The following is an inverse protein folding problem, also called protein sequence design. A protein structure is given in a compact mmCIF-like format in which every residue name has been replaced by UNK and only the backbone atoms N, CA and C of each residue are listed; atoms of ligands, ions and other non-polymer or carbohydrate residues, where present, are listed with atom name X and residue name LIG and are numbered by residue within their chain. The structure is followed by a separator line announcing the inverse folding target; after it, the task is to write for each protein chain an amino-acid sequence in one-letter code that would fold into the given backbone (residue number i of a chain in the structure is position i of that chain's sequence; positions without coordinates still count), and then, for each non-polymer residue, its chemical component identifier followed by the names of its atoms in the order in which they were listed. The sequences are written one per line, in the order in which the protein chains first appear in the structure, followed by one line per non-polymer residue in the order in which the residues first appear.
data_IF_403659983165
#
_entry.id   IF_403659983165
#
_cell.length_a   1.000
_cell.length_b   1.000
_cell.length_c   1.000
_cell.angle_alpha   90.00
_cell.angle_beta   90.00
_cell.angle_gamma   90.00
#
_symmetry.space_group_name_H-M   'P 1'
#
loop_
_entity.id
_entity.type
_entity.pdbx_description
1 polymer ?
#
# COMPACT_ATOMS: atom_id res chain seq x y z
N UNK A 1 55.93 10.24 -6.02
CA UNK A 1 54.70 10.51 -6.44
C UNK A 1 53.73 10.61 -6.95
N UNK A 2 53.87 9.55 -8.04
CA UNK A 2 52.67 9.42 -8.75
C UNK A 2 51.95 8.47 -8.70
N UNK A 3 52.27 7.41 -7.85
CA UNK A 3 51.40 6.63 -7.11
C UNK A 3 50.63 6.64 -6.11
N UNK A 4 51.14 7.67 -5.41
CA UNK A 4 50.79 8.83 -4.16
C UNK A 4 49.27 9.07 -4.44
N UNK A 5 49.48 10.06 -5.63
CA UNK A 5 48.83 10.80 -6.40
C UNK A 5 47.38 10.13 -7.15
N UNK A 6 47.62 8.94 -7.25
CA UNK A 6 46.62 8.04 -8.31
C UNK A 6 45.52 7.53 -6.90
N UNK A 7 46.15 7.23 -5.82
CA UNK A 7 45.61 6.70 -4.68
C UNK A 7 44.45 7.24 -4.01
N UNK A 8 45.20 8.62 -3.53
CA UNK A 8 44.34 10.13 -3.27
C UNK A 8 43.25 10.47 -4.10
N UNK A 9 43.43 10.47 -5.59
CA UNK A 9 42.46 10.17 -6.55
C UNK A 9 41.45 8.79 -6.63
N UNK A 10 41.78 8.34 -6.65
CA UNK A 10 40.60 6.74 -5.74
C UNK A 10 39.78 7.09 -4.75
N UNK A 11 40.23 7.19 -3.60
CA UNK A 11 39.79 7.76 -2.63
C UNK A 11 39.03 8.77 -2.88
N UNK A 12 39.06 10.05 -3.20
CA UNK A 12 38.06 10.91 -3.77
C UNK A 12 37.08 10.61 -4.03
N UNK A 13 37.09 10.10 -5.76
CA UNK A 13 36.26 9.45 -6.37
C UNK A 13 35.36 8.48 -5.83
N UNK A 14 35.65 7.58 -4.40
CA UNK A 14 34.98 6.86 -3.67
C UNK A 14 34.11 7.36 -2.57
N UNK A 15 34.56 8.29 -1.91
CA UNK A 15 34.15 9.31 -1.73
C UNK A 15 33.08 10.59 -2.09
N UNK A 16 33.07 10.79 -3.33
CA UNK A 16 32.25 12.04 -4.11
C UNK A 16 31.24 11.19 -4.42
N UNK A 17 31.37 9.95 -5.14
CA UNK A 17 30.38 9.12 -5.94
C UNK A 17 28.85 9.03 -4.96
N UNK A 18 29.10 8.83 -3.66
CA UNK A 18 27.85 8.72 -3.01
C UNK A 18 26.86 9.98 -2.22
N UNK A 19 27.67 11.12 -2.64
CA UNK A 19 27.15 12.54 -2.93
C UNK A 19 26.56 12.79 -4.51
N UNK A 20 27.03 12.34 -5.14
CA UNK A 20 27.01 12.99 -6.89
C UNK A 20 25.26 12.08 -6.75
N UNK A 21 25.63 10.77 -6.18
CA UNK A 21 24.39 9.59 -6.79
C UNK A 21 22.87 10.66 -5.58
N UNK A 22 22.75 11.23 -4.44
CA UNK A 22 21.63 11.31 -3.86
C UNK A 22 21.45 12.81 -4.48
N UNK A 23 22.45 13.45 -4.50
CA UNK A 23 22.13 14.73 -5.55
C UNK A 23 21.53 14.81 -6.67
N UNK A 24 21.90 13.48 -7.34
CA UNK A 24 21.19 13.31 -8.71
C UNK A 24 19.98 13.21 -8.44
N UNK A 25 19.32 12.50 -7.62
CA UNK A 25 18.47 11.42 -7.06
C UNK A 25 16.79 13.02 -6.35
N UNK A 26 17.71 13.73 -5.83
CA UNK A 26 16.98 15.18 -5.19
C UNK A 26 16.61 15.57 -6.53
N UNK A 27 17.65 15.89 -7.49
CA UNK A 27 17.43 16.69 -8.46
C UNK A 27 15.96 16.11 -9.33
N UNK A 28 16.16 14.78 -9.33
CA UNK A 28 15.24 14.04 -9.92
C UNK A 28 13.62 14.09 -9.26
N UNK A 29 13.99 14.38 -8.01
CA UNK A 29 13.24 14.31 -6.92
C UNK A 29 11.95 15.89 -7.10
N UNK A 30 12.86 16.51 -7.77
CA UNK A 30 12.43 18.47 -7.87
C UNK A 30 11.45 18.45 -9.24
N UNK A 31 11.62 17.61 -10.24
CA UNK A 31 10.75 17.15 -11.44
C UNK A 31 9.95 16.58 -10.78
N UNK A 32 9.57 15.72 -10.41
CA UNK A 32 8.44 14.84 -9.71
C UNK A 32 7.28 15.52 -9.08
N UNK A 33 7.75 16.51 -8.23
CA UNK A 33 7.29 17.10 -7.12
C UNK A 33 6.23 18.32 -7.78
N UNK A 34 6.24 18.36 -9.21
CA UNK A 34 5.91 19.23 -9.92
C UNK A 34 4.69 18.90 -10.45
N UNK A 35 4.47 17.58 -10.65
CA UNK A 35 3.46 16.50 -11.20
C UNK A 35 2.52 15.57 -11.10
N UNK A 36 2.93 15.10 -9.09
CA UNK A 36 2.54 14.63 -8.21
C UNK A 36 2.29 15.36 -6.67
N UNK A 37 0.92 15.20 -6.52
CA UNK A 37 0.50 15.78 -5.25
C UNK A 37 0.44 14.84 -4.38
N UNK A 38 0.73 15.42 -3.05
CA UNK A 38 0.08 14.71 -1.50
C UNK A 38 -1.21 13.57 -1.86
N UNK A 39 -0.77 12.52 -1.35
CA UNK A 39 -2.04 11.44 -1.15
C UNK A 39 -3.45 11.92 -0.59
N UNK A 40 -3.08 12.88 0.59
CA UNK A 40 -4.33 13.80 0.96
C UNK A 40 -4.67 14.95 0.29
N UNK A 41 -4.08 15.30 -1.05
CA UNK A 41 -4.96 16.38 -1.74
C UNK A 41 -5.65 15.53 -3.13
N UNK A 42 -5.16 14.54 -2.75
CA UNK A 42 -5.94 13.43 -3.80
C UNK A 42 -5.05 13.77 -5.44
N UNK A 43 -5.51 12.76 -6.66
CA UNK A 43 -5.02 12.93 -7.71
C UNK A 43 -5.75 12.71 -8.76
N UNK A 44 -5.86 13.44 -9.68
CA UNK A 44 -6.59 13.25 -10.87
C UNK A 44 -5.93 13.32 -12.28
N UNK A 45 -6.75 12.56 -13.12
CA UNK A 45 -6.30 12.18 -14.38
C UNK A 45 -7.68 13.07 -15.45
N UNK A 46 -7.18 12.58 -16.71
CA UNK A 46 -8.72 12.94 -17.39
C UNK A 46 -10.16 12.80 -17.16
N UNK A 47 -10.29 11.69 -16.82
CA UNK A 47 -11.52 10.87 -16.17
C UNK A 47 -11.65 10.53 -15.26
N UNK A 48 -10.74 10.82 -14.35
CA UNK A 48 -11.04 9.91 -13.09
C UNK A 48 -9.67 10.98 -11.95
N UNK A 49 -10.62 10.85 -10.65
CA UNK A 49 -10.12 11.22 -9.40
C UNK A 49 -9.80 10.13 -7.97
N UNK A 50 -8.81 10.32 -7.64
CA UNK A 50 -8.27 9.43 -6.37
C UNK A 50 -8.73 11.02 -5.17
N UNK A 51 -9.76 10.20 -4.69
CA UNK A 51 -10.13 11.06 -3.43
C UNK A 51 -10.28 10.79 -2.08
N UNK A 52 -9.86 11.22 -1.18
CA UNK A 52 -10.60 10.69 0.45
C UNK A 52 -11.77 10.77 0.93
N UNK A 53 -11.93 9.02 0.97
CA UNK A 53 -13.19 9.03 1.83
C UNK A 53 -13.35 9.22 3.01
N UNK A 54 -13.79 10.17 3.79
CA UNK A 54 -13.87 10.57 5.09
C UNK A 54 -14.46 9.88 6.15
N UNK A 55 -14.03 8.47 6.79
CA UNK A 55 -14.84 7.69 7.27
C UNK A 55 -14.41 7.95 9.04
N UNK A 56 -14.92 7.73 10.29
CA UNK A 56 -14.65 7.41 11.23
C UNK A 56 -13.51 6.56 11.45
N UNK A 57 -12.83 6.68 12.53
CA UNK A 57 -11.93 5.57 12.77
C UNK A 57 -10.90 4.34 11.78
N UNK A 58 -10.48 3.56 12.44
CA UNK A 58 -9.08 2.57 11.78
C UNK A 58 -9.85 1.80 10.89
N UNK A 59 -9.84 1.88 9.80
CA UNK A 59 -10.19 0.49 9.14
C UNK A 59 -9.73 -1.01 9.42
N UNK A 60 -10.93 -2.04 9.11
CA UNK A 60 -10.15 -3.37 9.41
C UNK A 60 -10.25 -3.95 8.55
N UNK A 61 -8.52 -4.90 8.70
CA UNK A 61 -8.63 -6.20 7.35
C UNK A 61 -9.89 -7.04 7.62
N UNK A 62 -9.87 -7.63 6.60
CA UNK A 62 -11.30 -8.84 6.51
C UNK A 62 -10.64 -9.65 5.72
N UNK A 63 -10.75 -11.44 6.00
CA UNK A 63 -10.33 -12.12 5.26
C UNK A 63 -11.61 -12.72 4.38
N UNK A 64 -11.61 -12.93 2.70
CA UNK A 64 -12.44 -13.90 2.57
C UNK A 64 -11.62 -14.90 1.75
N UNK A 65 -12.31 -15.57 1.20
CA UNK A 65 -12.50 -17.11 0.57
C UNK A 65 -12.90 -17.13 -0.75
N UNK A 66 -11.57 -17.68 -1.92
CA UNK A 66 -11.60 -17.73 -3.39
C UNK A 66 -12.80 -19.07 -3.08
N UNK A 67 -13.21 -19.25 -4.55
CA UNK A 67 -13.47 -20.74 -4.86
C UNK A 67 -12.15 -21.66 -5.21
N UNK A 68 -11.06 -21.27 -4.64
CA UNK A 68 -9.82 -22.65 -4.86
C UNK A 68 -9.92 -23.04 -3.96
N UNK A 69 -9.53 -24.33 -3.82
CA UNK A 69 -9.15 -25.09 -2.48
C UNK A 69 -7.53 -25.00 -2.46
N UNK A 70 -6.85 -25.60 -1.35
CA UNK A 70 -5.77 -25.17 -1.38
C UNK A 70 -5.26 -26.42 -0.79
N UNK A 71 -4.94 -26.93 -2.03
CA UNK A 71 -4.05 -28.25 -2.03
C UNK A 71 -3.40 -28.37 -1.00
N UNK A 72 -2.54 -27.97 -0.45
CA UNK A 72 -1.64 -27.44 0.73
C UNK A 72 -2.04 -28.06 1.61
N UNK A 73 -3.31 -27.95 2.05
CA UNK A 73 -3.90 -28.21 3.20
C UNK A 73 -4.74 -30.12 2.93
N UNK A 74 -4.44 -30.52 2.27
CA UNK A 74 -4.76 -32.15 1.80
C UNK A 74 -3.18 -32.72 2.30
N UNK A 75 -3.44 -32.97 4.14
CA UNK A 75 -2.71 -33.73 4.26
C UNK A 75 -2.94 -35.01 3.96
N UNK A 76 -2.15 -36.15 3.44
CA UNK A 76 -2.20 -37.58 3.43
C UNK A 76 -2.34 -38.29 4.60
N UNK A 77 -3.35 -38.69 4.40
CA UNK A 77 -3.64 -39.39 6.10
C UNK A 77 -5.28 -39.48 6.13
N UNK A 78 -6.02 -40.90 5.86
CA UNK A 78 -6.95 -41.00 6.26
C UNK A 78 -8.71 -40.41 5.40
N UNK A 79 -8.94 -40.80 4.67
CA UNK A 79 -10.38 -40.19 4.16
C UNK A 79 -11.57 -40.77 5.08
N UNK A 80 -11.89 -39.85 5.57
CA UNK A 80 -13.41 -39.33 5.34
C UNK A 80 -13.56 -37.94 6.09
N UNK A 81 -14.12 -36.85 5.31
CA UNK A 81 -14.56 -35.61 6.64
C UNK A 81 -13.32 -34.22 6.75
N UNK A 82 -12.41 -34.17 6.20
CA UNK A 82 -11.74 -32.93 6.37
C UNK A 82 -12.22 -31.98 5.73
N UNK A 83 -12.26 -30.79 6.36
CA UNK A 83 -13.00 -29.67 5.70
C UNK A 83 -12.27 -28.99 4.59
N UNK A 84 -12.73 -28.73 3.13
CA UNK A 84 -12.43 -28.03 2.41
C UNK A 84 -11.65 -27.19 2.75
N UNK A 85 -10.41 -26.61 2.84
CA UNK A 85 -9.88 -25.51 2.97
C UNK A 85 -9.80 -24.30 1.39
N UNK A 86 -10.32 -23.46 1.88
CA UNK A 86 -10.26 -22.38 0.26
C UNK A 86 -9.38 -21.52 0.40
N UNK A 87 -8.51 -20.94 -0.88
CA UNK A 87 -7.40 -20.14 -0.51
C UNK A 87 -8.06 -18.88 0.24
N UNK A 88 -7.64 -18.27 1.00
CA UNK A 88 -8.10 -16.64 1.84
C UNK A 88 -7.22 -15.67 0.87
N UNK A 89 -7.92 -15.11 1.06
CA UNK A 89 -7.10 -13.31 1.00
C UNK A 89 -7.84 -12.36 1.65
N UNK A 90 -7.05 -11.03 1.99
CA UNK A 90 -7.37 -10.10 2.50
C UNK A 90 -8.37 -9.21 1.52
N UNK A 91 -8.85 -8.18 2.67
CA UNK A 91 -9.67 -7.34 1.42
C UNK A 91 -10.09 -6.20 2.72
N UNK A 92 -10.62 -4.90 2.25
CA UNK A 92 -11.19 -3.67 3.42
C UNK A 92 -12.33 -3.24 3.08
N UNK A 93 -12.94 -3.50 1.97
CA UNK A 93 -14.07 -2.62 1.17
C UNK A 93 -14.80 -3.91 0.67
N UNK A 94 -15.94 -3.96 1.04
CA UNK A 94 -17.51 -4.45 0.63
C UNK A 94 -17.92 -3.90 -0.87
N UNK A 95 -18.21 -4.29 -1.87
CA UNK A 95 -19.23 -4.18 -2.62
C UNK A 95 -20.45 -4.88 -2.38
N UNK A 96 -21.68 -4.18 -1.58
CA UNK A 96 -22.92 -4.26 -1.75
C UNK A 96 -23.35 -4.92 -2.99
N UNK A 97 -23.07 -5.81 -4.05
CA UNK A 97 -24.24 -6.78 -5.32
C UNK A 97 -25.53 -6.40 -5.71
N UNK A 98 -26.45 -6.03 -4.91
CA UNK A 98 -27.53 -5.91 -4.74
C UNK A 98 -27.98 -4.33 -5.10
N UNK A 99 -27.19 -3.54 -4.47
CA UNK A 99 -27.62 -2.03 -4.01
C UNK A 99 -26.61 -1.26 -4.36
N UNK A 100 -25.63 -1.77 -5.11
CA UNK A 100 -24.45 -1.39 -6.14
C UNK A 100 -23.56 -0.24 -5.18
N UNK A 101 -23.53 -0.49 -3.62
CA UNK A 101 -22.87 0.57 -2.86
C UNK A 101 -21.83 -0.26 -2.24
N UNK A 102 -21.09 0.71 -1.45
CA UNK A 102 -20.15 -0.03 -0.87
C UNK A 102 -19.81 0.10 0.08
N UNK A 103 -19.24 -0.91 1.68
CA UNK A 103 -19.47 -0.90 3.03
C UNK A 103 -18.06 -1.24 3.30
N UNK A 104 -17.50 -0.48 4.61
CA UNK A 104 -16.18 -0.56 5.25
C UNK A 104 -16.68 -0.78 6.47
N UNK A 105 -16.12 -1.56 7.23
CA UNK A 105 -15.69 -1.73 9.07
C UNK A 105 -14.40 -0.77 9.35
N UNK A 106 -15.08 -0.22 10.24
CA UNK A 106 -13.88 1.16 10.79
C UNK A 106 -14.29 0.66 12.39
N UNK A 107 -13.26 0.89 13.24
CA UNK A 107 -13.13 0.80 14.74
C UNK A 107 -13.03 1.74 14.89
N UNK A 108 -13.23 2.36 16.20
CA UNK A 108 -12.93 3.77 16.98
C UNK A 108 -11.84 3.39 18.11
N UNK A 109 -11.58 4.29 18.42
CA UNK A 109 -10.40 4.34 19.61
C UNK A 109 -9.02 3.74 18.44
N UNK A 110 -8.01 4.60 18.39
CA UNK A 110 -6.70 4.16 18.37
C UNK A 110 -5.91 3.60 19.45
N UNK A 111 -4.81 2.94 19.45
CA UNK A 111 -4.12 2.63 20.97
C UNK A 111 -3.70 3.99 22.22
N UNK A 112 -4.33 4.95 21.72
CA UNK A 112 -4.34 6.20 22.85
C UNK A 112 -5.70 6.56 23.11
N UNK A 113 -6.69 6.00 22.53
CA UNK A 113 -8.15 6.67 22.87
C UNK A 113 -8.68 6.06 23.92
N UNK A 114 -9.01 5.34 25.09
CA UNK A 114 -9.38 4.01 25.45
C UNK A 114 -11.29 3.91 25.65
N UNK A 115 -11.74 5.87 25.74
CA UNK A 115 -12.76 6.07 25.99
C UNK A 115 -13.91 5.42 24.72
N UNK A 116 -13.04 5.23 23.81
CA UNK A 116 -13.96 4.69 22.55
C UNK A 116 -13.51 3.47 22.24
N UNK A 117 -12.47 2.67 22.36
CA UNK A 117 -12.24 1.38 22.58
C UNK A 117 -13.52 0.46 21.96
N UNK A 118 -13.59 -0.15 20.83
CA UNK A 118 -14.14 -1.48 20.79
C UNK A 118 -15.69 -1.06 20.25
N UNK A 119 -15.75 0.25 19.33
CA UNK A 119 -17.05 0.23 18.89
C UNK A 119 -16.38 0.54 17.39
N UNK A 120 -17.33 -0.56 17.01
CA UNK A 120 -16.95 -0.89 15.02
C UNK A 120 -18.40 -0.03 14.18
N UNK A 121 -17.89 0.50 13.47
CA UNK A 121 -18.49 2.13 12.61
C UNK A 121 -18.84 0.92 11.19
N UNK A 122 -20.19 0.80 11.11
CA UNK A 122 -20.56 0.48 9.33
C UNK A 122 -20.82 1.64 8.67
N UNK A 123 -20.05 1.57 7.75
CA UNK A 123 -20.24 2.95 6.80
C UNK A 123 -20.48 2.46 5.49
N UNK A 124 -21.33 3.06 5.12
CA UNK A 124 -22.11 2.47 4.01
C UNK A 124 -21.72 4.00 2.50
N UNK A 125 -21.22 3.89 1.67
CA UNK A 125 -21.11 4.83 0.66
C UNK A 125 -21.43 4.66 -0.80
N UNK A 126 -21.42 5.52 -1.35
CA UNK A 126 -21.78 5.56 -2.59
C UNK A 126 -20.97 5.40 -3.99
N UNK A 127 -20.75 5.80 -5.13
CA UNK A 127 -19.84 5.83 -6.51
C UNK A 127 -19.20 6.69 -6.43
N UNK A 128 -19.63 7.81 -5.49
CA UNK A 128 -18.90 9.04 -5.75
C UNK A 128 -18.30 8.81 -3.87
N UNK A 129 -18.68 8.01 -3.57
CA UNK A 129 -17.50 8.28 -1.89
C UNK A 129 -18.28 9.13 -1.16
N UNK A 130 -19.91 9.33 -1.41
CA UNK A 130 -20.38 10.25 -0.19
C UNK A 130 -21.08 8.89 0.67
N UNK A 131 -21.02 9.55 1.79
CA UNK A 131 -21.69 8.58 3.11
C UNK A 131 -22.74 8.93 3.11
N UNK A 132 -23.50 7.50 2.97
CA UNK A 132 -24.87 7.70 2.88
C UNK A 132 -25.72 6.82 4.21
N UNK A 133 -24.43 6.01 5.11
CA UNK A 133 -24.78 5.72 6.26
C UNK A 133 -24.09 5.32 7.20
N UNK A 134 -23.98 5.73 8.28
CA UNK A 134 -22.69 5.15 9.69
C UNK A 134 -24.04 4.27 10.46
N UNK A 135 -23.33 3.43 10.80
CA UNK A 135 -24.50 2.38 11.76
C UNK A 135 -22.61 2.03 12.68
N UNK A 136 -23.36 2.25 14.37
CA UNK A 136 -22.50 2.22 15.34
C UNK A 136 -22.69 0.51 15.77
N UNK A 137 -22.14 -0.44 16.35
CA UNK A 137 -22.59 -1.23 16.78
C UNK A 137 -21.27 -1.88 18.08
N UNK A 138 -21.60 -2.67 18.69
CA UNK A 138 -20.45 -3.80 19.09
C UNK A 138 -20.26 -4.87 19.01
N UNK A 139 -21.18 -5.83 18.07
CA UNK A 139 -20.77 -7.07 17.55
C UNK A 139 -20.27 -7.14 16.35
N UNK A 140 -19.48 -7.87 15.99
CA UNK A 140 -18.82 -7.94 14.51
C UNK A 140 -19.84 -8.60 13.75
N UNK A 141 -20.09 -8.32 12.75
CA UNK A 141 -21.33 -7.61 11.59
C UNK A 141 -21.41 -9.06 10.48
N UNK A 142 -22.62 -10.06 10.62
CA UNK A 142 -22.97 -10.86 9.91
C UNK A 142 -23.24 -10.18 8.44
N UNK A 143 -23.77 -8.37 9.00
CA UNK A 143 -24.97 -7.62 7.96
C UNK A 143 -23.45 -7.30 6.56
N UNK A 144 -22.47 -6.73 7.15
CA UNK A 144 -21.93 -6.47 6.35
C UNK A 144 -21.66 -7.42 5.26
N UNK A 145 -21.43 -8.84 5.19
CA UNK A 145 -21.59 -9.68 4.21
C UNK A 145 -22.55 -10.13 3.61
N UNK A 146 -24.00 -9.29 3.88
CA UNK A 146 -25.15 -9.66 3.55
C UNK A 146 -24.82 -9.24 2.02
N UNK A 147 -24.91 -10.05 0.70
CA UNK A 147 -24.93 -9.66 -0.56
C UNK A 147 -23.55 -8.62 -0.79
N UNK A 148 -22.68 -8.94 0.33
CA UNK A 148 -21.14 -8.25 -0.17
C UNK A 148 -20.23 -9.34 -0.47
N UNK A 149 -19.84 -8.71 -1.79
CA UNK A 149 -18.56 -9.12 -1.86
C UNK A 149 -17.08 -8.48 -1.23
N UNK A 150 -16.74 -9.05 -0.82
CA UNK A 150 -15.10 -8.58 0.02
C UNK A 150 -13.73 -8.09 -1.32
N UNK A 151 -13.58 -7.00 -1.73
CA UNK A 151 -12.77 -6.47 -2.88
C UNK A 151 -11.66 -6.87 -2.22
N UNK A 152 -10.96 -7.79 -3.08
CA UNK A 152 -9.34 -8.81 -3.14
C UNK A 152 -8.50 -7.38 -3.31
N UNK A 153 -7.16 -7.31 -2.16
CA UNK A 153 -6.22 -6.40 -2.17
C UNK A 153 -5.26 -7.34 -3.35
N UNK A 154 -5.15 -6.65 -4.34
CA UNK A 154 -4.27 -6.67 -5.48
C UNK A 154 -2.50 -6.40 -5.13
N UNK A 155 -2.18 -5.75 -4.16
CA UNK A 155 -0.97 -5.50 -3.73
C UNK A 155 -0.42 -7.13 -3.29
N UNK A 156 0.48 -7.91 -3.43
CA UNK A 156 0.77 -8.53 -3.29
C UNK A 156 2.02 -8.70 -2.43
N UNK A 157 2.22 -9.67 -1.17
CA UNK A 157 3.33 -10.08 -0.18
C UNK A 157 4.85 -9.55 -1.28
N UNK A 158 5.33 -8.88 -1.03
CA UNK A 158 6.95 -8.73 -1.82
C UNK A 158 5.71 -8.01 -2.90
N UNK A 159 5.72 -6.90 -3.54
CA UNK A 159 5.17 -6.37 -4.61
C UNK A 159 6.39 -5.69 -5.22
N UNK A 160 6.60 -5.87 -6.65
CA UNK A 160 7.69 -5.25 -7.43
C UNK A 160 7.38 -4.09 -7.55
N UNK A 161 7.90 -3.03 -6.65
CA UNK A 161 7.24 -1.75 -6.78
C UNK A 161 7.85 -0.77 -7.40
N UNK A 162 8.90 -1.53 -8.46
CA UNK A 162 9.49 -0.44 -9.76
C UNK A 162 8.82 -0.91 -10.79
N UNK A 163 8.24 -2.33 -10.94
CA UNK A 163 7.74 -2.62 -12.07
C UNK A 163 6.18 -1.79 -12.64
N UNK A 164 6.71 -1.11 -13.71
CA UNK A 164 5.34 -0.74 -14.49
C UNK A 164 4.48 -1.35 -14.78
N UNK A 165 4.20 -2.61 -14.79
CA UNK A 165 3.16 -2.90 -15.51
C UNK A 165 1.94 -3.96 -14.01
N UNK A 166 2.68 -3.23 -13.10
CA UNK A 166 1.74 -2.87 -11.79
C UNK A 166 0.92 -2.44 -11.77
N UNK A 167 -0.08 -2.39 -11.07
CA UNK A 167 -1.32 -1.93 -11.24
C UNK A 167 -1.01 -0.25 -10.16
N UNK A 168 0.17 -0.18 -9.09
CA UNK A 168 0.55 0.90 -8.46
C UNK A 168 2.23 0.04 -8.45
N UNK A 169 2.93 1.49 -8.45
CA UNK A 169 4.35 1.09 -8.87
C UNK A 169 4.95 2.70 -8.49
N UNK A 170 6.04 2.43 -7.96
CA UNK A 170 6.78 3.94 -7.62
C UNK A 170 7.35 3.97 -9.02
N UNK A 171 7.40 5.24 -9.27
CA UNK A 171 8.40 5.88 -10.50
C UNK A 171 9.22 6.36 -9.85
N UNK A 172 9.98 7.10 -8.60
CA UNK A 172 11.00 7.54 -8.13
C UNK A 172 10.71 7.25 -6.65
N UNK A 173 11.70 7.02 -6.13
CA UNK A 173 12.14 7.25 -4.68
C UNK A 173 13.05 8.49 -4.38
N UNK A 174 12.78 9.25 -3.46
CA UNK A 174 13.05 10.52 -2.91
C UNK A 174 14.30 10.44 -1.54
N UNK A 175 15.99 9.95 -1.66
CA UNK A 175 16.31 9.94 -0.74
C UNK A 175 16.56 11.37 0.43
N UNK A 176 15.50 11.56 1.17
CA UNK A 176 15.36 12.62 1.97
C UNK A 176 16.26 12.97 3.55
N UNK A 177 16.26 11.33 4.31
CA UNK A 177 16.63 11.23 5.25
C UNK A 177 17.63 10.04 5.22
N UNK A 178 18.87 10.25 5.60
CA UNK A 178 19.87 8.99 6.08
C UNK A 178 20.11 8.39 7.12
N UNK A 179 19.73 7.45 7.51
CA UNK A 179 19.51 6.70 8.74
C UNK A 179 20.99 5.92 8.79
N UNK A 180 21.90 6.66 8.75
CA UNK A 180 24.04 6.44 9.28
C UNK A 180 23.60 5.51 10.71
N UNK A 181 22.77 5.36 11.27
CA UNK A 181 22.75 4.30 12.81
C UNK A 181 22.40 2.82 11.99
N UNK A 182 21.98 2.90 10.43
CA UNK A 182 22.05 1.46 9.96
C UNK A 182 23.60 0.94 9.83
N UNK A 183 23.99 1.28 9.93
CA UNK A 183 26.02 0.99 10.04
C UNK A 183 26.13 0.24 10.99
N UNK A 184 25.39 0.34 11.99
CA UNK A 184 26.09 0.11 13.46
C UNK A 184 24.78 -0.82 14.36
N UNK A 185 25.45 -2.32 15.00
CA UNK A 185 26.63 -3.16 13.72
C UNK A 185 25.84 -3.82 12.83
N UNK A 186 26.01 -3.14 11.66
CA UNK A 186 25.80 -3.67 10.11
C UNK A 186 24.21 -3.89 9.98
N UNK A 187 23.49 -3.46 10.58
CA UNK A 187 22.00 -3.91 11.26
C UNK A 187 21.26 -4.28 9.10
N UNK A 188 21.68 -3.09 8.51
CA UNK A 188 20.82 -3.16 7.32
C UNK A 188 21.92 -4.44 6.00
N UNK A 189 22.72 -4.95 6.61
CA UNK A 189 23.60 -5.84 5.45
C UNK A 189 22.89 -7.37 5.83
N UNK A 190 21.93 -7.45 6.74
CA UNK A 190 21.72 -8.96 6.92
C UNK A 190 22.12 -9.55 8.25
N UNK A 191 21.64 -9.47 9.56
CA UNK A 191 22.49 -10.23 10.59
C UNK A 191 22.28 -11.44 10.46
N UNK A 192 23.21 -11.94 10.42
CA UNK A 192 23.06 -13.91 10.36
C UNK A 192 22.10 -14.24 11.44
N UNK A 193 21.78 -13.16 12.86
CA UNK A 193 21.11 -13.44 14.04
C UNK A 193 19.46 -13.02 14.39
N UNK A 194 19.33 -12.59 12.91
CA UNK A 194 17.78 -12.29 12.68
C UNK A 194 17.17 -10.92 13.46
N UNK A 195 18.33 -9.62 12.96
CA UNK A 195 17.35 -8.85 13.75
C UNK A 195 16.64 -7.92 12.31
N UNK A 196 15.54 -7.13 13.31
CA UNK A 196 14.84 -6.53 12.43
C UNK A 196 15.46 -5.40 11.47
N UNK A 197 14.72 -5.68 9.64
CA UNK A 197 15.31 -4.54 8.92
C UNK A 197 15.20 -3.37 9.21
N UNK A 198 16.51 -3.00 8.77
CA UNK A 198 17.26 -1.53 8.91
C UNK A 198 16.85 -0.96 7.75
N UNK A 199 16.04 0.51 7.58
CA UNK A 199 16.22 1.10 6.42
C UNK A 199 17.12 2.25 6.52
N UNK A 200 17.90 2.36 5.37
CA UNK A 200 19.02 2.90 5.36
C UNK A 200 18.67 4.83 5.07
N UNK A 201 17.50 4.80 4.26
CA UNK A 201 16.66 6.48 3.90
C UNK A 201 15.27 6.30 4.46
N UNK A 202 14.85 7.09 4.54
CA UNK A 202 13.35 7.90 4.72
C UNK A 202 13.22 8.43 3.94
N UNK A 203 12.11 8.61 3.16
CA UNK A 203 11.45 9.55 2.32
C UNK A 203 10.50 9.40 1.25
N UNK A 204 10.19 10.27 0.09
CA UNK A 204 9.30 10.13 -0.95
C UNK A 204 8.74 9.01 -1.75
N UNK A 205 7.94 8.31 -1.82
CA UNK A 205 7.55 7.92 -3.08
C UNK A 205 6.89 8.37 -3.96
N UNK A 206 6.98 8.60 -5.30
CA UNK A 206 5.98 9.30 -6.21
C UNK A 206 5.31 8.50 -6.96
N UNK A 207 4.47 7.58 -6.12
CA UNK A 207 3.55 6.85 -6.97
C UNK A 207 2.46 6.81 -8.17
N UNK A 208 2.58 6.20 -9.18
CA UNK A 208 1.48 5.84 -10.27
C UNK A 208 0.54 4.63 -9.63
N UNK A 209 -1.03 5.00 -9.76
CA UNK A 209 -1.90 4.08 -9.94
C UNK A 209 -2.50 4.38 -11.45
N UNK A 210 -1.93 3.13 -12.09
CA UNK A 210 -2.99 3.27 -13.20
C UNK A 210 -4.06 2.61 -12.81
N UNK A 211 -5.32 3.40 -13.59
CA UNK A 211 -6.56 2.59 -13.57
C UNK A 211 -7.14 2.96 -14.83
N UNK A 212 -7.86 1.93 -15.22
CA UNK A 212 -8.87 2.25 -16.98
C UNK A 212 -7.83 2.67 -17.74
N UNK A 213 -6.39 2.69 -17.59
CA UNK A 213 -5.25 2.81 -18.51
C UNK A 213 -5.06 4.66 -18.69
N UNK A 214 -5.58 5.11 -17.36
CA UNK A 214 -5.19 6.14 -16.80
C UNK A 214 -4.18 6.61 -15.99
N UNK A 215 -3.54 7.22 -15.37
CA UNK A 215 -2.36 7.16 -14.44
C UNK A 215 -2.51 8.70 -13.56
N UNK A 216 -3.37 8.15 -12.27
CA UNK A 216 -3.13 9.15 -11.30
C UNK A 216 -1.80 8.90 -10.05
N UNK A 217 -0.94 10.32 -10.25
CA UNK A 217 0.31 10.41 -9.75
C UNK A 217 -0.11 10.84 -8.26
N UNK A 218 0.53 10.15 -7.16
CA UNK A 218 0.67 10.72 -5.60
C UNK A 218 1.72 10.88 -5.13
N UNK A 219 2.01 11.15 -3.93
CA UNK A 219 3.09 11.29 -3.30
C UNK A 219 2.65 10.45 -1.90
N UNK A 220 3.41 9.29 -1.84
CA UNK A 220 3.66 8.84 0.12
C UNK A 220 4.86 8.85 0.79
N UNK A 221 4.72 8.59 1.61
CA UNK A 221 5.89 8.55 2.99
C UNK A 221 6.58 6.80 2.34
N UNK A 222 7.62 6.72 2.03
CA UNK A 222 8.79 5.43 1.90
C UNK A 222 9.90 5.09 2.35
N UNK A 223 10.34 3.93 2.97
CA UNK A 223 11.93 3.75 3.58
C UNK A 223 12.29 2.65 2.29
N UNK A 224 13.39 2.69 2.50
CA UNK A 224 14.28 1.93 1.58
C UNK A 224 15.63 1.30 2.30
N UNK A 225 15.74 -0.36 1.83
CA UNK A 225 16.62 -1.04 2.82
C UNK A 225 18.24 -0.42 1.78
N UNK A 226 18.12 -0.19 0.62
CA UNK A 226 19.66 -0.04 -0.74
C UNK A 226 20.01 1.63 -0.02
N UNK A 227 21.18 1.40 0.08
CA UNK A 227 22.71 2.64 0.69
C UNK A 227 22.43 3.45 -0.51
N UNK A 228 22.05 2.51 -1.66
CA UNK A 228 22.70 3.79 -2.97
C UNK A 228 21.45 3.90 -4.22
N UNK A 229 21.25 2.22 -4.32
CA UNK A 229 20.16 1.84 -6.02
C UNK A 229 19.56 1.03 -5.28
N UNK A 230 18.27 1.85 -5.15
CA UNK A 230 16.74 0.48 -4.47
C UNK A 230 16.18 0.23 -5.79
N UNK A 231 16.02 -1.24 -5.47
CA UNK A 231 15.53 -2.52 -5.93
C UNK A 231 14.05 -2.81 -5.81
N UNK A 232 13.59 -3.48 -6.20
CA UNK A 232 12.15 -4.10 -6.05
C UNK A 232 11.78 -4.26 -4.51
N UNK A 233 12.64 -4.57 -3.80
CA UNK A 233 12.61 -5.56 -2.67
C UNK A 233 12.82 -4.65 -1.39
N UNK A 234 13.39 -3.36 -2.10
CA UNK A 234 14.33 -2.69 -1.00
C UNK A 234 13.02 -2.05 0.18
N UNK A 235 11.74 -1.69 -0.48
CA UNK A 235 10.66 -1.00 -0.25
C UNK A 235 10.11 -1.20 1.26
N UNK A 236 10.01 -0.44 2.01
CA UNK A 236 9.18 -0.62 3.12
C UNK A 236 8.06 0.87 3.11
N UNK A 237 7.08 0.54 4.38
CA UNK A 237 6.32 0.86 4.63
C UNK A 237 5.49 1.22 2.93
N UNK A 238 5.46 1.28 1.94
CA UNK A 238 5.00 0.72 0.88
C UNK A 238 3.35 -0.64 0.95
N UNK A 239 3.99 -1.57 1.48
CA UNK A 239 3.40 -2.43 1.87
C UNK A 239 2.25 -1.80 2.78
N UNK A 240 2.26 -0.59 3.52
CA UNK A 240 0.99 -0.36 4.25
C UNK A 240 0.10 0.43 3.08
N UNK A 241 0.31 0.59 1.81
CA UNK A 241 -0.83 0.47 0.76
C UNK A 241 -1.48 -0.56 0.52
N UNK A 242 -2.41 -0.77 0.14
CA UNK A 242 -3.57 -1.68 -0.19
C UNK A 242 -4.08 -1.26 -1.40
N UNK A 243 -4.49 -2.05 -2.28
CA UNK A 243 -5.11 -1.46 -3.46
C UNK A 243 -6.09 -2.71 -3.81
N UNK A 244 -7.80 -2.14 -4.02
CA UNK A 244 -8.34 -3.08 -4.43
C UNK A 244 -9.65 -2.62 -5.56
N UNK A 245 -9.63 -3.01 -6.47
CA UNK A 245 -10.93 -2.52 -7.49
C UNK A 245 -11.93 -3.67 -7.38
N UNK A 246 -13.27 -2.96 -8.08
CA UNK A 246 -13.93 -3.37 -8.53
C UNK A 246 -14.16 -4.59 -9.69
N UNK A 247 -14.75 -5.84 -9.52
CA UNK A 247 -14.24 -7.02 -10.49
C UNK A 247 -14.99 -6.77 -11.87
N UNK A 248 -14.07 -7.06 -12.83
CA UNK A 248 -14.89 -6.78 -14.11
C UNK A 248 -16.28 -6.95 -14.27
N UNK A 249 -16.81 -8.22 -13.98
CA UNK A 249 -18.43 -8.51 -14.15
C UNK A 249 -18.99 -7.30 -13.23
N UNK A 250 -18.62 -6.66 -12.35
CA UNK A 250 -19.62 -5.69 -11.84
C UNK A 250 -19.17 -4.20 -12.79
N UNK A 251 -18.37 -3.99 -13.00
CA UNK A 251 -17.57 -2.89 -13.87
C UNK A 251 -18.97 -1.82 -14.76
N UNK A 252 -20.01 -2.65 -15.30
CA UNK A 252 -21.00 -2.11 -15.69
C UNK A 252 -21.89 -1.40 -15.16
N UNK A 253 -21.77 -1.81 -13.89
CA UNK A 253 -22.84 -1.20 -12.71
C UNK A 253 -21.90 -0.22 -11.96
N UNK A 254 -21.30 -0.55 -11.31
CA UNK A 254 -20.48 -0.03 -10.15
C UNK A 254 -19.16 -0.09 -10.78
N UNK A 255 -18.54 1.01 -11.17
CA UNK A 255 -17.00 1.71 -11.70
C UNK A 255 -16.45 2.56 -10.36
N UNK A 256 -14.95 1.89 -9.67
CA UNK A 256 -14.48 2.34 -8.80
C UNK A 256 -12.67 1.67 -8.36
N UNK A 257 -11.83 2.16 -7.04
CA UNK A 257 -11.17 1.07 -6.95
C UNK A 257 -11.06 2.08 -6.05
N UNK A 258 -9.91 0.97 -4.64
CA UNK A 258 -9.44 1.40 -3.59
C UNK A 258 -8.43 1.73 -3.12
N UNK A 259 -7.63 2.45 -2.81
CA UNK A 259 -6.53 2.90 -2.35
C UNK A 259 -6.66 2.60 -0.85
N UNK A 260 -5.94 1.89 0.33
CA UNK A 260 -5.75 2.84 1.34
C UNK A 260 -4.44 2.72 1.86
N UNK A 261 -4.24 3.60 2.42
CA UNK A 261 -2.98 4.03 3.14
C UNK A 261 -2.96 4.18 4.65
N UNK A 262 -2.28 3.17 5.31
CA UNK A 262 -2.39 3.21 7.22
C UNK A 262 -3.59 3.12 7.30
N UNK A 263 -4.57 3.77 7.85
CA UNK A 263 -6.14 3.95 8.27
C UNK A 263 -7.12 5.13 7.35
N UNK A 264 -6.57 5.42 6.20
CA UNK A 264 -7.19 6.29 5.34
C UNK A 264 -7.77 5.57 4.24
N UNK A 265 -8.79 5.71 4.16
CA UNK A 265 -9.38 5.21 2.68
C UNK A 265 -9.46 6.64 1.32
N UNK A 266 -8.96 6.14 0.49
CA UNK A 266 -9.57 7.03 -1.45
C UNK A 266 -9.80 5.98 -2.08
N UNK A 267 -10.38 6.59 -2.69
CA UNK A 267 -11.62 5.93 -3.80
C UNK A 267 -11.23 6.78 -5.10
N UNK A 268 -10.65 6.18 -6.15
CA UNK A 268 -10.85 6.31 -7.59
C UNK A 268 -12.18 6.28 -7.80
N UNK A 269 -12.94 7.34 -8.69
CA UNK A 269 -14.15 7.76 -8.97
C UNK A 269 -13.92 8.58 -10.30
N UNK A 270 -14.90 8.17 -11.43
CA UNK A 270 -15.19 8.98 -12.48
C UNK A 270 -15.66 10.51 -12.05
N UNK A 271 -14.70 11.64 -12.89
CA UNK A 271 -15.57 12.99 -12.06
C UNK A 271 -16.37 13.21 -12.82
#
# INVERSE_FOLDING_TARGET
MRRRTKILIGLAVIIVIPFLIVAANNLASLFYTRSYKSLDQGASSANYELKRVPLPGFIQSKNGNTNVVDSSSLSIGTASQLPVNYVTYEGNVYLDTVQDVFKVETKSGGPQNEKYRGQSHYITFNKKGKILSDTQTKKDSADLAKNGLLLKDQILPFQPWLNQSKPIYIAHFSKDEFNSHCFNPLRGWGSPTGGSVCYFWSGRGFYNLVYNKEVLKFVAAVSSGAVLFSQDDDFSGAYLLKYSEVPERFRSRVEGAFLISEDKLYMVSRK
#
